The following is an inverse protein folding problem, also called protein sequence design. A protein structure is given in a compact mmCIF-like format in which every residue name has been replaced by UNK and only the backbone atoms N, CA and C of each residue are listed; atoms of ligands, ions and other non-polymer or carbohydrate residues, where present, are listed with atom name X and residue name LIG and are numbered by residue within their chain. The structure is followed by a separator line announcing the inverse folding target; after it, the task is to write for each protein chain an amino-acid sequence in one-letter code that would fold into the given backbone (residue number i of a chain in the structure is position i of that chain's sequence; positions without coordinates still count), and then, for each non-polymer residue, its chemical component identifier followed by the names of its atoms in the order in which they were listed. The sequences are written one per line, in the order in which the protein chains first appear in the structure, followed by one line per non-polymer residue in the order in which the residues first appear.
data_IF_757774103941
#
_entry.id   IF_757774103941
#
_cell.length_a   1.000
_cell.length_b   1.000
_cell.length_c   1.000
_cell.angle_alpha   90.00
_cell.angle_beta   90.00
_cell.angle_gamma   90.00
#
_symmetry.space_group_name_H-M   'P 1'
#
loop_
_entity.id
_entity.type
_entity.pdbx_description
1 polymer ?
#
# COMPACT_ATOMS: atom_id res chain seq x y z
N UNK A 1 -30.05 54.14 22.23
CA UNK A 1 -28.94 53.58 21.55
C UNK A 1 -29.04 51.84 22.11
N UNK A 2 -29.54 52.03 23.06
CA UNK A 2 -29.21 50.20 23.81
C UNK A 2 -29.90 49.41 22.98
N UNK A 3 -30.77 49.60 22.19
CA UNK A 3 -32.24 48.19 21.69
C UNK A 3 -30.93 47.27 20.75
N UNK A 4 -30.57 47.55 19.94
CA UNK A 4 -29.36 46.46 19.09
C UNK A 4 -28.66 45.98 19.96
N UNK A 5 -28.05 46.68 21.07
CA UNK A 5 -26.21 46.15 21.96
C UNK A 5 -27.07 44.69 22.70
N UNK A 6 -28.45 44.79 23.01
CA UNK A 6 -28.88 43.62 23.88
C UNK A 6 -28.84 42.36 23.09
N UNK A 7 -29.40 42.48 21.74
CA UNK A 7 -29.69 41.26 21.14
C UNK A 7 -28.02 40.75 20.64
N UNK A 8 -27.11 41.48 20.49
CA UNK A 8 -25.94 41.17 19.25
C UNK A 8 -25.31 40.56 21.00
N UNK A 9 -25.13 41.32 22.06
CA UNK A 9 -24.66 40.58 23.65
C UNK A 9 -24.97 39.28 23.22
N UNK A 10 -26.41 39.26 23.27
CA UNK A 10 -26.74 37.80 23.73
C UNK A 10 -26.56 36.81 22.93
N UNK A 11 -26.17 36.99 21.36
CA UNK A 11 -25.78 35.89 20.42
C UNK A 11 -24.69 36.10 20.17
N UNK A 12 -23.28 36.88 20.97
CA UNK A 12 -21.79 37.02 21.31
C UNK A 12 -21.74 35.93 21.95
N UNK A 13 -22.72 35.84 23.68
CA UNK A 13 -22.18 34.71 24.53
C UNK A 13 -22.90 33.69 24.04
N UNK A 14 -23.88 33.42 23.11
CA UNK A 14 -24.51 32.05 22.85
C UNK A 14 -23.30 31.45 21.68
N UNK A 15 -22.62 32.37 20.71
CA UNK A 15 -21.92 31.81 20.12
C UNK A 15 -20.54 31.62 21.01
N UNK A 16 -19.83 32.15 21.79
CA UNK A 16 -18.76 31.93 22.90
C UNK A 16 -19.22 30.69 23.64
N UNK A 17 -20.02 30.75 23.93
CA UNK A 17 -20.69 29.40 24.86
C UNK A 17 -20.71 27.96 23.91
N UNK A 18 -21.39 28.30 22.54
CA UNK A 18 -21.16 27.01 21.97
C UNK A 18 -19.75 26.43 21.39
N UNK A 19 -18.68 27.39 21.01
CA UNK A 19 -17.47 26.90 20.81
C UNK A 19 -17.01 26.57 21.72
N UNK A 20 -17.21 27.31 22.87
CA UNK A 20 -16.34 26.16 24.19
C UNK A 20 -17.07 25.23 24.35
N UNK A 21 -18.37 25.13 24.51
CA UNK A 21 -18.32 23.72 24.86
C UNK A 21 -18.14 22.84 23.31
N UNK A 22 -18.51 23.34 22.00
CA UNK A 22 -18.22 22.57 20.88
C UNK A 22 -16.39 22.18 21.07
N UNK A 23 -15.77 22.88 21.28
CA UNK A 23 -13.80 22.77 21.76
C UNK A 23 -13.89 21.71 22.88
N UNK A 24 -14.50 21.71 23.77
CA UNK A 24 -14.05 20.91 24.79
C UNK A 24 -15.12 19.35 24.79
N UNK A 25 -16.46 19.61 24.20
CA UNK A 25 -16.84 18.24 23.50
C UNK A 25 -16.10 17.35 22.74
N UNK A 26 -15.36 18.36 21.36
CA UNK A 26 -14.59 17.46 20.74
C UNK A 26 -13.26 16.58 21.15
N UNK A 27 -12.86 17.50 22.07
CA UNK A 27 -11.69 17.44 22.90
C UNK A 27 -12.08 15.97 23.84
N UNK A 28 -12.91 15.89 23.99
CA UNK A 28 -13.55 15.08 25.46
C UNK A 28 -13.55 13.54 24.30
N UNK A 29 -14.46 13.64 23.55
CA UNK A 29 -14.41 12.48 22.48
C UNK A 29 -13.21 12.40 21.94
N UNK A 30 -12.39 12.80 21.73
CA UNK A 30 -11.34 12.75 20.42
C UNK A 30 -10.28 11.93 22.24
N UNK A 31 -10.51 12.08 23.37
CA UNK A 31 -9.20 11.50 24.69
C UNK A 31 -10.23 10.14 24.65
N UNK A 32 -11.55 10.15 24.84
CA UNK A 32 -12.27 8.90 25.02
C UNK A 32 -12.08 7.53 23.98
N UNK A 33 -11.07 8.19 22.96
CA UNK A 33 -11.45 7.25 21.82
C UNK A 33 -9.95 6.91 21.51
N UNK A 34 -9.65 6.27 23.09
CA UNK A 34 -8.49 5.34 23.09
C UNK A 34 -8.60 3.81 22.12
N UNK A 35 -8.96 3.83 20.76
CA UNK A 35 -8.85 2.55 20.01
C UNK A 35 -7.44 1.88 20.26
N UNK A 36 -7.11 0.81 20.53
CA UNK A 36 -6.09 0.20 19.93
C UNK A 36 -5.39 0.07 18.31
N UNK A 37 -4.18 0.41 18.28
CA UNK A 37 -3.60 0.05 17.02
C UNK A 37 -3.65 -0.76 16.10
N UNK A 38 -4.61 -0.97 14.89
CA UNK A 38 -5.14 -1.38 14.06
C UNK A 38 -4.04 -2.49 14.15
N UNK A 39 -2.56 -2.34 13.84
CA UNK A 39 -1.33 -2.60 13.62
C UNK A 39 -0.48 -3.11 14.86
N UNK A 40 0.01 -4.11 14.93
CA UNK A 40 0.95 -4.08 16.19
C UNK A 40 2.12 -3.26 16.18
N UNK A 41 3.19 -2.69 16.85
CA UNK A 41 4.51 -2.04 17.04
C UNK A 41 4.93 -2.75 15.49
N UNK A 42 5.87 -2.23 14.78
CA UNK A 42 6.32 -2.54 13.56
C UNK A 42 7.98 -2.65 14.25
N UNK A 43 8.51 -4.13 13.92
CA UNK A 43 9.98 -4.42 14.78
C UNK A 43 10.62 -4.11 13.42
N UNK A 44 10.20 -4.36 12.19
CA UNK A 44 11.35 -4.30 10.97
C UNK A 44 11.91 -2.72 11.29
N UNK A 45 10.65 -1.91 11.05
CA UNK A 45 11.68 -0.34 11.13
C UNK A 45 11.84 -0.13 12.42
N UNK A 46 11.87 -0.74 13.79
CA UNK A 46 12.60 0.14 14.99
C UNK A 46 13.78 -1.05 15.24
N UNK A 47 14.26 -2.12 14.14
CA UNK A 47 15.47 -2.35 13.80
C UNK A 47 16.08 -1.50 13.02
N UNK A 48 15.27 -1.19 11.90
CA UNK A 48 16.27 -0.45 10.78
C UNK A 48 16.81 1.07 11.79
N UNK A 49 15.84 1.69 12.69
CA UNK A 49 16.07 3.26 13.17
C UNK A 49 17.24 2.27 14.38
N UNK A 50 17.36 1.41 15.25
CA UNK A 50 18.11 1.19 15.98
C UNK A 50 19.61 0.78 15.04
N UNK A 51 19.58 0.68 13.96
CA UNK A 51 20.59 0.23 13.28
C UNK A 51 21.42 1.54 12.74
N UNK A 52 20.80 2.57 12.13
CA UNK A 52 21.12 3.96 12.63
C UNK A 52 21.63 4.49 13.18
N UNK A 53 21.13 4.14 14.66
CA UNK A 53 21.36 4.91 15.44
C UNK A 53 22.65 4.69 16.29
N UNK A 54 23.03 3.12 15.43
CA UNK A 54 24.11 2.18 16.39
C UNK A 54 25.15 2.79 16.05
N UNK A 55 26.66 2.87 16.79
CA UNK A 55 28.14 3.24 17.12
C UNK A 55 28.85 2.22 17.50
N UNK A 56 29.35 1.46 16.71
CA UNK A 56 30.35 2.32 15.32
C UNK A 56 29.02 1.68 14.04
N UNK A 57 29.19 2.48 13.23
CA UNK A 57 28.34 2.68 11.98
C UNK A 57 28.02 1.09 11.28
N UNK A 58 26.77 0.62 10.90
CA UNK A 58 26.44 -0.40 10.84
C UNK A 58 27.05 -0.34 9.30
N UNK A 59 27.11 -1.17 8.67
CA UNK A 59 27.20 -1.53 7.31
C UNK A 59 26.58 -1.24 6.31
N UNK A 60 26.71 -0.53 5.39
CA UNK A 60 25.45 0.26 4.83
C UNK A 60 24.51 -1.01 3.75
N UNK A 61 25.42 -1.90 3.11
CA UNK A 61 24.39 -3.01 2.76
C UNK A 61 23.60 -3.78 3.54
N UNK A 62 23.82 -3.86 4.84
CA UNK A 62 23.24 -4.10 5.97
C UNK A 62 21.90 -3.19 6.52
N UNK A 63 21.73 -1.81 6.13
CA UNK A 63 20.99 -0.90 6.02
C UNK A 63 20.14 -0.54 5.09
N UNK A 64 20.33 -1.12 3.95
CA UNK A 64 19.60 -1.55 2.95
C UNK A 64 18.95 -2.75 2.97
N UNK A 65 19.30 -3.84 3.30
CA UNK A 65 18.73 -5.08 3.49
C UNK A 65 17.71 -5.02 4.51
N UNK A 66 17.85 -4.24 5.69
CA UNK A 66 16.51 -3.92 6.87
C UNK A 66 16.09 -2.88 6.35
N UNK A 67 16.02 -1.89 5.39
CA UNK A 67 15.04 -1.07 4.52
C UNK A 67 14.04 -1.83 3.99
N UNK A 68 14.99 -3.27 3.08
CA UNK A 68 14.30 -4.06 1.75
C UNK A 68 13.57 -4.89 3.08
N UNK A 69 13.54 -5.08 4.60
CA UNK A 69 12.81 -6.02 5.22
C UNK A 69 11.45 -4.88 5.97
N UNK A 70 11.98 -3.91 5.90
CA UNK A 70 10.66 -2.96 6.27
C UNK A 70 9.45 -3.15 5.43
N UNK A 71 10.03 -2.86 4.08
CA UNK A 71 9.35 -2.46 3.14
C UNK A 71 8.28 -4.12 2.46
N UNK A 72 8.96 -5.27 3.00
CA UNK A 72 8.50 -6.33 2.59
C UNK A 72 7.04 -6.04 3.88
N UNK A 73 7.66 -6.13 5.46
CA UNK A 73 6.73 -6.05 6.22
C UNK A 73 5.29 -5.06 5.91
N UNK A 74 5.68 -4.08 5.22
CA UNK A 74 4.60 -3.05 4.68
C UNK A 74 3.45 -3.63 3.47
N UNK A 75 4.34 -4.50 2.89
CA UNK A 75 3.74 -5.35 1.55
C UNK A 75 2.93 -6.09 2.32
N UNK A 76 2.90 -7.14 3.36
CA UNK A 76 2.25 -7.75 3.96
C UNK A 76 1.18 -7.24 4.67
N UNK A 77 1.02 -6.59 5.63
CA UNK A 77 0.38 -5.08 6.03
C UNK A 77 -0.54 -4.88 4.66
N UNK A 78 -0.27 -4.06 3.38
CA UNK A 78 -1.01 -3.96 2.65
C UNK A 78 -1.98 -4.90 1.60
N UNK A 79 -1.30 -6.26 1.63
CA UNK A 79 -2.63 -7.36 1.24
C UNK A 79 -3.73 -7.20 2.09
N UNK A 80 -2.95 -7.36 3.66
CA UNK A 80 -4.03 -7.49 4.65
C UNK A 80 -5.28 -6.49 4.52
N UNK A 81 -4.88 -5.21 4.86
CA UNK A 81 -5.69 -4.23 4.82
C UNK A 81 -6.62 -4.04 3.69
N UNK A 82 -5.96 -4.63 2.51
CA UNK A 82 -6.68 -4.60 1.27
C UNK A 82 -7.69 -5.69 1.02
N UNK A 83 -7.48 -6.62 1.97
CA UNK A 83 -8.19 -7.75 2.33
C UNK A 83 -9.34 -7.41 3.06
N UNK A 84 -8.95 -7.31 4.24
CA UNK A 84 -10.38 -6.63 5.26
C UNK A 84 -10.62 -5.41 5.17
N UNK A 85 -10.51 -4.52 3.92
CA UNK A 85 -11.57 -3.22 3.72
C UNK A 85 -12.49 -4.13 3.26
N UNK A 86 -12.16 -4.70 1.88
CA UNK A 86 -13.66 -5.47 1.55
C UNK A 86 -14.71 -6.30 2.38
N UNK A 87 -13.63 -7.15 3.35
CA UNK A 87 -14.88 -7.63 4.34
C UNK A 87 -15.58 -6.36 5.54
N UNK A 88 -14.81 -5.22 5.71
CA UNK A 88 -15.51 -4.64 6.79
C UNK A 88 -16.76 -3.70 6.06
N UNK A 89 -15.92 -3.15 5.37
CA UNK A 89 -17.61 -3.03 4.16
C UNK A 89 -18.14 -3.52 4.40
N UNK A 90 -18.61 -4.91 3.75
CA UNK A 90 -19.96 -5.88 4.23
C UNK A 90 -20.24 -5.93 5.35
N UNK A 91 -19.59 -5.72 6.10
CA UNK A 91 -20.22 -5.87 7.54
C UNK A 91 -20.53 -4.57 8.19
N UNK A 92 -20.00 -3.40 7.75
CA UNK A 92 -20.98 -2.10 7.77
C UNK A 92 -22.13 -2.17 7.52
N UNK A 93 -22.50 -2.65 6.16
CA UNK A 93 -23.47 -2.45 6.07
C UNK A 93 -24.54 -3.10 6.08
N UNK A 94 -24.12 -4.11 7.01
CA UNK A 94 -25.20 -4.81 7.71
C UNK A 94 -25.58 -4.80 9.27
N UNK A 95 -24.60 -3.63 9.45
CA UNK A 95 -24.71 -2.68 10.97
C UNK A 95 -24.06 -3.86 12.12
N UNK A 96 -23.45 -4.87 11.93
CA UNK A 96 -22.76 -5.62 12.53
C UNK A 96 -21.83 -5.08 13.53
N UNK A 97 -21.07 -3.93 12.92
CA UNK A 97 -19.79 -3.58 13.43
C UNK A 97 -20.01 -2.04 13.40
N UNK A 98 -19.04 -1.48 14.71
CA UNK A 98 -19.34 0.13 15.11
C UNK A 98 -18.82 0.65 13.85
N UNK A 99 -19.39 2.41 13.79
CA UNK A 99 -18.62 3.47 13.15
C UNK A 99 -17.17 3.42 13.31
N UNK A 100 -17.12 3.69 14.77
CA UNK A 100 -15.56 3.67 15.28
C UNK A 100 -14.34 2.93 14.70
N UNK A 101 -14.77 1.89 14.75
CA UNK A 101 -13.61 0.61 14.33
C UNK A 101 -14.00 1.08 12.73
N UNK A 102 -14.31 1.25 11.62
CA UNK A 102 -14.15 2.01 10.53
C UNK A 102 -13.21 3.19 10.41
N UNK A 103 -13.75 3.96 11.43
CA UNK A 103 -12.98 5.19 11.40
C UNK A 103 -11.38 4.48 12.04
N UNK A 104 -11.20 3.82 12.91
CA UNK A 104 -9.81 3.62 13.10
C UNK A 104 -8.98 2.61 11.97
N UNK A 105 -9.73 1.89 11.24
CA UNK A 105 -9.59 1.47 9.90
C UNK A 105 -8.81 2.57 9.08
N UNK A 106 -9.68 3.08 8.38
CA UNK A 106 -9.30 4.34 7.72
C UNK A 106 -8.08 5.31 7.93
N UNK A 107 -7.96 5.22 9.60
CA UNK A 107 -7.04 6.05 10.32
C UNK A 107 -5.22 4.82 10.00
N UNK A 108 -5.50 3.60 10.01
CA UNK A 108 -4.76 2.79 9.91
C UNK A 108 -3.98 2.49 8.87
N UNK A 109 -4.99 3.16 7.35
CA UNK A 109 -4.84 3.00 6.42
C UNK A 109 -3.70 3.97 5.53
N UNK A 110 -4.25 5.34 6.44
CA UNK A 110 -3.21 6.70 6.07
C UNK A 110 -2.16 6.42 7.03
N UNK A 111 -2.17 5.44 8.01
CA UNK A 111 -0.61 5.31 8.79
C UNK A 111 0.47 4.38 8.05
N UNK A 112 -0.44 3.76 7.16
CA UNK A 112 0.56 2.73 6.26
C UNK A 112 0.65 3.46 5.65
N UNK A 113 0.00 4.48 4.20
CA UNK A 113 0.00 5.32 3.01
C UNK A 113 1.14 5.91 3.83
N UNK A 114 1.45 6.69 4.85
CA UNK A 114 2.67 7.48 5.39
C UNK A 114 4.11 6.81 5.54
N UNK A 115 3.89 5.58 5.99
CA UNK A 115 5.19 4.94 6.34
C UNK A 115 5.40 4.52 4.66
N UNK A 116 4.74 3.84 3.95
CA UNK A 116 4.87 3.84 2.32
C UNK A 116 5.70 5.30 2.19
N UNK A 117 5.16 5.94 1.90
CA UNK A 117 5.79 7.32 1.16
C UNK A 117 7.30 7.57 2.39
N UNK A 118 7.47 7.34 3.55
CA UNK A 118 8.87 7.15 4.25
C UNK A 118 9.87 6.40 3.78
N UNK A 119 9.20 4.90 3.21
CA UNK A 119 10.37 4.36 2.68
C UNK A 119 10.84 4.73 1.11
N UNK A 120 10.08 5.49 0.10
CA UNK A 120 9.99 5.95 -0.82
C UNK A 120 11.48 6.55 -0.86
N UNK A 121 10.46 7.69 -0.08
CA UNK A 121 12.02 9.09 0.09
C UNK A 121 13.10 8.50 0.42
N UNK A 122 13.42 7.52 1.72
CA UNK A 122 14.47 7.06 2.30
C UNK A 122 15.28 6.48 1.22
N UNK A 123 14.44 5.02 0.11
CA UNK A 123 15.34 4.45 -0.89
C UNK A 123 15.77 5.37 -1.89
N UNK A 124 14.99 6.93 -2.12
CA UNK A 124 15.40 7.14 -3.04
C UNK A 124 17.08 7.72 -2.85
N UNK A 125 17.35 8.19 -1.23
CA UNK A 125 18.41 8.82 -0.62
C UNK A 125 19.43 8.10 -0.53
N UNK A 126 19.05 6.61 -0.84
CA UNK A 126 20.17 5.65 -1.12
C UNK A 126 21.18 5.52 -2.38
N UNK A 127 19.31 5.18 -3.65
CA UNK A 127 19.82 5.39 -4.91
C UNK A 127 18.99 5.96 -5.48
N UNK A 128 18.72 6.54 -6.70
CA UNK A 128 17.91 7.53 -7.17
C UNK A 128 16.86 6.30 -8.11
N UNK A 129 16.06 6.47 -8.14
CA UNK A 129 15.04 5.42 -8.64
C UNK A 129 15.00 4.22 -8.25
N UNK A 130 14.84 3.98 -6.69
CA UNK A 130 15.16 2.85 -5.95
C UNK A 130 13.55 2.85 -5.45
N UNK A 131 13.24 3.83 -4.75
CA UNK A 131 11.90 4.17 -4.51
C UNK A 131 11.00 3.45 -5.26
N UNK A 132 10.76 3.40 -6.57
CA UNK A 132 9.43 2.92 -7.86
C UNK A 132 9.87 1.34 -7.89
N UNK A 133 10.93 0.73 -7.05
CA UNK A 133 11.28 -0.15 -7.12
C UNK A 133 11.23 -1.57 -6.33
N UNK A 134 11.77 -0.64 -4.64
CA UNK A 134 11.62 -1.13 -3.54
C UNK A 134 10.13 -1.84 -3.08
N UNK A 135 9.16 -1.58 -3.30
CA UNK A 135 7.42 -2.67 -3.45
C UNK A 135 7.41 -3.04 -3.99
N UNK A 136 7.56 -3.08 -5.37
CA UNK A 136 7.64 -4.48 -6.64
C UNK A 136 8.73 -5.24 -6.41
N UNK A 137 9.88 -5.15 -5.62
CA UNK A 137 10.80 -6.32 -5.43
C UNK A 137 10.65 -7.00 -3.63
N UNK A 138 9.72 -6.11 -3.31
CA UNK A 138 9.59 -6.30 -1.97
C UNK A 138 8.24 -7.09 -1.81
N UNK A 139 7.21 -7.00 -2.76
CA UNK A 139 6.25 -7.79 -3.23
C UNK A 139 6.00 -9.32 -4.06
N UNK A 140 7.59 -9.69 -4.80
CA UNK A 140 7.89 -10.44 -5.22
C UNK A 140 9.01 -11.24 -4.43
N UNK A 141 9.39 -10.87 -3.52
CA UNK A 141 10.12 -11.72 -2.07
C UNK A 141 8.73 -12.43 -1.13
N UNK A 142 7.74 -11.55 -1.00
CA UNK A 142 6.51 -11.97 0.23
C UNK A 142 5.91 -12.96 -0.72
N UNK A 143 6.11 -13.19 -2.33
CA UNK A 143 5.21 -14.20 -3.06
C UNK A 143 5.78 -15.50 -3.08
N UNK A 144 7.30 -14.94 -2.94
CA UNK A 144 8.47 -16.27 -2.93
C UNK A 144 8.51 -16.82 -1.71
N UNK A 145 8.11 -15.97 -0.59
CA UNK A 145 8.45 -16.52 0.81
C UNK A 145 7.41 -17.52 0.98
N UNK A 146 6.29 -17.01 0.78
CA UNK A 146 5.11 -17.74 0.75
C UNK A 146 4.60 -19.11 -0.06
N UNK A 147 5.50 -19.04 -1.19
CA UNK A 147 5.92 -20.31 -1.75
C UNK A 147 6.49 -21.40 -1.48
N UNK A 148 7.86 -20.82 -0.41
CA UNK A 148 8.68 -21.96 0.10
C UNK A 148 8.02 -22.44 0.89
N UNK A 149 7.46 -21.21 2.05
CA UNK A 149 6.25 -21.38 3.27
C UNK A 149 5.62 -22.67 2.83
N UNK A 150 4.37 -22.67 1.68
CA UNK A 150 3.79 -23.61 1.30
C UNK A 150 4.37 -24.73 0.99
N UNK A 151 5.63 -24.63 0.11
CA UNK A 151 6.05 -26.05 0.27
C UNK A 151 6.75 -26.78 1.34
N UNK A 152 7.20 -26.01 1.99
CA UNK A 152 7.50 -26.24 3.54
C UNK A 152 6.91 -27.15 4.42
N UNK A 153 5.79 -26.91 4.34
CA UNK A 153 4.50 -27.28 4.85
C UNK A 153 3.78 -28.33 4.44
N UNK A 154 3.53 -28.68 2.91
CA UNK A 154 3.58 -29.91 2.36
C UNK A 154 4.96 -30.73 2.31
N UNK A 155 6.53 -30.49 2.63
CA UNK A 155 7.23 -31.72 2.93
C UNK A 155 7.06 -32.08 4.38
N UNK A 156 6.43 -31.31 5.61
CA UNK A 156 6.48 -31.65 6.79
C UNK A 156 5.70 -32.21 7.14
N UNK A 157 4.25 -31.87 6.92
CA UNK A 157 3.04 -32.87 6.53
C UNK A 157 2.96 -33.78 5.82
N UNK A 158 3.26 -34.32 5.15
CA UNK A 158 3.31 -35.99 4.30
C UNK A 158 3.74 -36.88 4.93
N UNK A 159 5.14 -36.87 5.73
CA UNK A 159 5.16 -38.20 6.63
C UNK A 159 4.25 -38.20 7.72
N UNK A 160 3.43 -36.95 8.08
CA UNK A 160 2.17 -37.20 9.50
C UNK A 160 0.83 -37.80 8.66
N UNK A 161 0.47 -37.04 7.60
CA UNK A 161 -0.07 -37.76 6.68
C UNK A 161 -0.36 -38.83 6.28
N UNK A 162 0.58 -39.45 5.64
CA UNK A 162 1.35 -41.04 5.53
C UNK A 162 1.38 -41.58 6.36
N UNK A 163 1.81 -41.44 7.72
CA UNK A 163 1.26 -42.04 9.21
C UNK A 163 -0.37 -42.54 9.64
N UNK A 164 -1.29 -41.11 9.12
CA UNK A 164 -2.67 -41.19 9.71
C UNK A 164 -3.68 -41.82 8.68
N UNK A 165 -3.07 -41.96 7.54
CA UNK A 165 -3.84 -42.59 6.07
C UNK A 165 -3.14 -43.92 5.76
N UNK A 166 -2.33 -44.39 6.12
CA UNK A 166 -1.76 -45.43 5.50
C UNK A 166 -1.69 -45.58 4.17
N UNK A 167 -1.18 -44.57 3.43
CA UNK A 167 -0.96 -44.56 1.68
C UNK A 167 0.23 -44.48 1.62
N UNK A 168 0.81 -45.76 1.22
CA UNK A 168 1.73 -46.16 1.14
C UNK A 168 2.23 -45.52 -0.65
N UNK A 169 3.55 -44.90 -0.69
CA UNK A 169 4.22 -44.17 -1.51
C UNK A 169 3.66 -44.25 -2.95
N UNK A 170 2.50 -43.67 -3.50
CA UNK A 170 2.26 -43.17 -4.81
C UNK A 170 4.24 -43.02 -5.68
N UNK A 171 4.09 -43.52 -6.53
CA UNK A 171 5.60 -43.51 -6.83
C UNK A 171 4.99 -42.55 -8.23
N UNK A 172 5.02 -40.88 -8.02
CA UNK A 172 5.08 -39.98 -8.74
C UNK A 172 6.41 -40.44 -9.65
N UNK A 173 5.86 -40.49 -10.99
CA UNK A 173 7.33 -40.24 -11.77
C UNK A 173 7.99 -39.19 -11.98
N UNK A 174 9.25 -38.59 -11.68
CA UNK A 174 10.13 -37.83 -11.91
C UNK A 174 9.86 -37.58 -12.88
N UNK A 175 9.54 -35.71 -13.01
CA UNK A 175 9.43 -35.24 -14.05
C UNK A 175 11.00 -34.81 -14.34
N UNK A 176 11.24 -35.63 -15.21
CA UNK A 176 12.95 -35.25 -15.34
C UNK A 176 13.13 -34.20 -16.31
N UNK A 177 13.66 -32.90 -15.52
CA UNK A 177 13.88 -32.14 -16.46
C UNK A 177 15.24 -32.02 -17.34
N UNK A 178 14.10 -32.60 -18.77
CA UNK A 178 14.97 -32.59 -19.86
C UNK A 178 16.24 -31.08 -20.03
N UNK A 179 17.33 -31.16 -19.59
CA UNK A 179 17.96 -30.32 -20.05
C UNK A 179 18.44 -30.74 -21.61
N UNK A 180 17.80 -29.61 -22.44
CA UNK A 180 18.25 -29.88 -23.90
C UNK A 180 20.02 -29.27 -23.91
N UNK A 181 20.61 -30.12 -24.72
CA UNK A 181 22.04 -29.74 -25.00
C UNK A 181 22.05 -28.59 -26.06
N UNK A 182 22.97 -28.08 -26.00
CA UNK A 182 23.01 -26.54 -27.09
C UNK A 182 23.14 -26.89 -28.48
N UNK A 183 22.14 -26.89 -29.36
CA UNK A 183 21.83 -27.27 -30.73
C UNK A 183 22.46 -25.83 -31.53
N UNK A 184 23.08 -25.82 -31.98
CA UNK A 184 23.97 -24.30 -33.39
C UNK A 184 22.79 -23.89 -33.78
N UNK A 185 23.20 -22.82 -34.41
CA UNK A 185 21.95 -21.85 -35.00
C UNK A 185 21.80 -22.04 -37.23
N UNK A 186 20.85 -21.83 -37.42
CA UNK A 186 20.69 -21.40 -38.74
C UNK A 186 19.11 -21.64 -39.33
N UNK A 187 18.60 -21.43 -40.44
CA UNK A 187 17.37 -20.08 -39.68
C UNK A 187 16.11 -20.46 -41.06
N UNK A 188 15.06 -19.98 -40.56
CA UNK A 188 13.51 -19.49 -41.56
C UNK A 188 12.76 -21.27 -41.54
N UNK A 189 11.64 -20.57 -40.70
CA UNK A 189 10.38 -20.36 -41.71
C UNK A 189 9.59 -20.24 -40.43
N UNK A 190 8.66 -18.95 -40.16
CA UNK A 190 7.36 -19.15 -39.71
C UNK A 190 6.38 -19.71 -40.07
N UNK A 191 5.16 -20.04 -39.21
CA UNK A 191 3.83 -19.30 -38.95
C UNK A 191 3.54 -19.06 -37.05
N UNK A 192 3.19 -18.01 -37.39
CA UNK A 192 1.80 -17.27 -36.38
C UNK A 192 1.21 -18.36 -35.47
N UNK A 193 1.17 -18.15 -34.19
CA UNK A 193 0.09 -17.63 -33.55
C UNK A 193 0.02 -16.60 -32.10
N UNK A 194 -0.40 -15.65 -32.35
CA UNK A 194 -0.24 -14.84 -31.61
C UNK A 194 -1.42 -14.89 -30.18
N UNK A 195 -0.92 -14.75 -29.43
CA UNK A 195 -1.63 -14.39 -27.95
C UNK A 195 -1.23 -13.28 -27.35
N UNK A 196 -1.32 -12.27 -27.33
CA UNK A 196 -1.49 -11.09 -26.82
C UNK A 196 -0.89 -10.51 -25.13
N UNK A 197 -0.12 -10.21 -24.68
CA UNK A 197 0.29 -9.66 -23.85
C UNK A 197 -0.40 -8.60 -23.51
N UNK A 198 -1.62 -8.52 -23.05
CA UNK A 198 -2.50 -7.13 -22.40
C UNK A 198 -2.95 -7.40 -21.35
N UNK A 199 -2.72 -8.62 -20.14
CA UNK A 199 -3.73 -8.40 -18.83
C UNK A 199 -2.92 -8.62 -17.66
N UNK A 200 -1.71 -7.54 -17.52
CA UNK A 200 -1.16 -7.36 -16.03
C UNK A 200 -0.23 -5.40 -16.27
N UNK A 201 -1.33 -4.69 -17.33
CA UNK A 201 -0.85 -3.35 -17.27
C UNK A 201 -2.07 -2.20 -16.41
N UNK A 202 -3.07 -2.90 -15.95
CA UNK A 202 -3.50 -2.40 -15.30
C UNK A 202 -3.85 -2.43 -13.40
N UNK A 203 -3.06 -2.33 -12.63
CA UNK A 203 -3.39 -1.95 -11.22
C UNK A 203 -1.90 -1.33 -10.55
N UNK A 204 -1.33 -0.46 -11.05
CA UNK A 204 -1.09 0.59 -9.86
C UNK A 204 -1.13 1.99 -10.33
N UNK A 205 -1.89 2.64 -9.05
CA UNK A 205 -1.70 4.49 -9.51
C UNK A 205 -0.80 4.98 -9.33
N UNK A 206 -0.52 5.85 -10.55
CA UNK A 206 0.03 7.11 -10.67
C UNK A 206 -0.24 8.35 -9.93
N UNK A 207 0.59 9.28 -9.11
CA UNK A 207 0.40 10.32 -8.34
C UNK A 207 0.32 11.17 -9.34
N UNK A 208 -1.27 11.99 -9.57
CA UNK A 208 -1.15 13.39 -10.15
C UNK A 208 -0.62 14.36 -9.37
N UNK A 209 0.52 15.30 -9.66
CA UNK A 209 0.52 16.49 -10.07
C UNK A 209 0.09 17.61 -10.95
N UNK A 210 -0.53 19.19 -10.51
CA UNK A 210 -1.62 20.02 -10.08
C UNK A 210 -1.64 20.68 -11.43
N UNK A 211 -2.57 20.56 -12.05
CA UNK A 211 -3.28 21.96 -12.92
C UNK A 211 -2.74 23.27 -12.29
N UNK A 212 -2.49 23.87 -13.02
CA UNK A 212 -2.39 25.63 -13.17
C UNK A 212 -2.97 25.48 -15.14
N UNK A 213 -4.08 26.27 -14.67
CA UNK A 213 -5.01 26.96 -16.24
C UNK A 213 -3.99 28.06 -16.58
N UNK A 214 -3.82 28.56 -18.16
CA UNK A 214 -4.31 29.82 -18.58
C UNK A 214 -4.42 29.64 -20.11
N UNK A 215 -5.79 29.82 -20.37
CA UNK A 215 -6.18 30.16 -21.62
C UNK A 215 -5.53 31.33 -22.65
N UNK A 216 -5.63 31.43 -23.69
CA UNK A 216 -6.72 31.29 -25.10
C UNK A 216 -6.75 30.98 -26.27
N UNK A 217 -7.76 30.80 -26.70
CA UNK A 217 -8.63 30.37 -27.17
C UNK A 217 -8.23 31.66 -28.82
N UNK A 218 -7.23 30.60 -29.86
CA UNK A 218 -6.94 31.01 -31.28
C UNK A 218 -8.29 31.19 -32.50
N UNK A 219 -8.98 32.27 -32.73
CA UNK A 219 -9.67 32.12 -34.04
C UNK A 219 -9.08 32.35 -35.07
N UNK A 220 -9.50 31.29 -35.93
CA UNK A 220 -8.32 31.29 -37.41
C UNK A 220 -9.11 32.52 -37.94
N UNK A 221 -8.56 33.11 -38.58
CA UNK A 221 -9.22 34.17 -39.94
C UNK A 221 -9.75 33.90 -41.29
N UNK A 222 -10.67 34.82 -41.87
CA UNK A 222 -10.37 35.34 -43.60
C UNK A 222 -10.67 36.67 -43.83
N UNK A 223 -9.60 36.73 -44.81
CA UNK A 223 -9.12 38.09 -44.52
C UNK A 223 -9.98 39.01 -45.70
N UNK A 224 -9.50 40.27 -46.05
CA UNK A 224 -10.45 41.69 -45.65
C UNK A 224 -10.41 42.25 -46.92
N UNK A 225 -11.95 43.14 -47.44
CA UNK A 225 -12.11 43.76 -48.27
C UNK A 225 -12.99 45.38 -47.78
N UNK A 226 -12.26 46.05 -47.84
CA UNK A 226 -12.83 47.25 -47.29
C UNK A 226 -13.48 47.77 -48.91
N UNK A 227 -14.69 48.88 -48.31
CA UNK A 227 -15.20 49.75 -49.78
C UNK A 227 -14.95 50.96 -49.36
N UNK A 228 -14.57 51.95 -50.06
CA UNK A 228 -15.08 53.57 -50.62
C UNK A 228 -16.38 53.40 -50.69
#
# INVERSE_FOLDING_TARGET
MASLLVPALYLAVLVVALLVFGRIYRKRVAASRKLEPWFPSHPERDIYVSLLQCDPPAHDGLIKAALVRRAVADVHRIFKLREDKVALSNLLQRGSIGDDLWTSFLAAEKELEAEILEVVTESETFKQGWGNLIFQTAAEIVQNEKLREGMNKVFQSRPQLEAKHGVTKRIIPSITMNTTPPVQAQPAATPTATISSKTLQQSLPIPASPSTSDSPTSTSGQGPASPV
#
